data_IF_969838210125
#
_entry.id   IF_969838210125
#
_cell.length_a   1.000
_cell.length_b   1.000
_cell.length_c   1.000
_cell.angle_alpha   90.00
_cell.angle_beta   90.00
_cell.angle_gamma   90.00
#
_symmetry.space_group_name_H-M   'P 1'
#
loop_
_entity.id
_entity.type
_entity.pdbx_description
1 polymer ?
#
# COMPACT_ATOMS: atom_id res chain seq x y z
N UNK A 1 17.11 26.07 -1.26
CA UNK A 1 15.64 26.26 -1.17
C UNK A 1 15.17 27.20 -2.42
N UNK A 2 15.38 28.80 -2.76
CA UNK A 2 15.64 29.57 -3.63
C UNK A 2 14.85 28.73 -4.86
N UNK A 3 15.63 27.73 -4.95
CA UNK A 3 15.58 27.11 -6.47
C UNK A 3 13.58 26.92 -6.58
N UNK A 4 13.26 26.04 -5.63
CA UNK A 4 12.06 25.45 -6.14
C UNK A 4 10.99 26.83 -6.10
N UNK A 5 11.03 27.58 -5.51
CA UNK A 5 10.22 28.70 -5.59
C UNK A 5 10.68 29.82 -6.77
N UNK A 6 11.31 29.62 -7.32
CA UNK A 6 12.79 30.44 -8.88
C UNK A 6 11.63 29.28 -9.81
N UNK A 7 11.45 28.39 -9.95
CA UNK A 7 11.19 27.30 -10.81
C UNK A 7 9.96 26.52 -11.09
N UNK A 8 9.00 27.16 -9.86
CA UNK A 8 7.72 26.95 -9.30
C UNK A 8 6.96 26.80 -10.72
N UNK A 9 6.95 27.25 -11.71
CA UNK A 9 6.23 26.79 -13.35
C UNK A 9 6.73 25.83 -14.02
N UNK A 10 7.97 25.11 -14.06
CA UNK A 10 8.48 24.07 -14.45
C UNK A 10 8.36 22.74 -13.25
N UNK A 11 8.55 22.59 -11.97
CA UNK A 11 8.70 21.70 -11.07
C UNK A 11 6.87 21.15 -10.91
N UNK A 12 5.94 22.17 -11.36
CA UNK A 12 4.58 21.60 -10.65
C UNK A 12 4.00 20.95 -11.88
N UNK A 13 3.71 20.62 -12.99
CA UNK A 13 3.80 19.84 -14.30
C UNK A 13 4.67 18.55 -14.24
N UNK A 14 5.88 18.70 -13.45
CA UNK A 14 6.35 17.42 -13.48
C UNK A 14 5.77 16.86 -12.16
N UNK A 15 5.53 17.29 -10.77
CA UNK A 15 4.93 16.59 -9.73
C UNK A 15 3.31 16.14 -9.93
N UNK A 16 2.72 16.41 -10.85
CA UNK A 16 1.82 16.12 -11.15
C UNK A 16 2.07 14.68 -12.53
N UNK A 17 3.06 14.92 -13.06
CA UNK A 17 3.00 13.29 -14.02
C UNK A 17 3.82 12.32 -13.14
N UNK A 18 4.61 13.02 -12.21
CA UNK A 18 5.03 11.85 -10.81
C UNK A 18 3.68 11.27 -10.09
N UNK A 19 2.92 12.46 -9.73
CA UNK A 19 2.15 11.66 -9.23
C UNK A 19 1.31 10.99 -9.73
N UNK A 20 0.95 11.34 -10.88
CA UNK A 20 0.41 10.53 -12.81
C UNK A 20 0.72 8.80 -12.23
N UNK A 21 2.12 9.04 -12.44
CA UNK A 21 3.10 7.75 -12.74
C UNK A 21 3.23 7.04 -11.30
N UNK A 22 2.78 7.56 -10.38
CA UNK A 22 2.57 6.46 -9.13
C UNK A 22 1.49 6.09 -8.79
N UNK A 23 0.32 7.00 -8.75
CA UNK A 23 -1.24 6.60 -8.29
C UNK A 23 -1.37 5.66 -9.45
N UNK A 24 -1.33 5.44 -10.63
CA UNK A 24 -1.86 4.67 -11.38
C UNK A 24 -1.54 3.20 -11.55
N UNK A 25 -0.25 2.94 -11.72
CA UNK A 25 0.11 1.79 -11.16
C UNK A 25 0.09 0.88 -9.94
N UNK A 26 0.05 1.76 -8.72
CA UNK A 26 -0.71 1.21 -8.06
C UNK A 26 -2.27 0.86 -7.16
N UNK A 27 -2.64 1.83 -7.84
CA UNK A 27 -4.38 1.40 -7.95
C UNK A 27 -4.26 0.00 -8.96
N UNK A 28 -3.78 0.11 -10.41
CA UNK A 28 -4.01 -1.22 -11.24
C UNK A 28 -3.49 -2.60 -10.95
N UNK A 29 -2.16 -1.98 -9.75
CA UNK A 29 -1.42 -3.39 -9.14
C UNK A 29 -2.50 -3.75 -7.88
N UNK A 30 -3.36 -3.17 -7.70
CA UNK A 30 -4.26 -3.04 -6.18
C UNK A 30 -5.65 -3.80 -6.92
N UNK A 31 -6.21 -3.40 -8.14
CA UNK A 31 -7.35 -4.00 -8.89
C UNK A 31 -6.59 -5.73 -9.10
N UNK A 32 -5.50 -5.33 -9.92
CA UNK A 32 -5.11 -6.84 -10.36
C UNK A 32 -4.91 -7.98 -9.05
N UNK A 33 -4.03 -7.80 -8.01
CA UNK A 33 -3.83 -8.13 -6.42
C UNK A 33 -4.41 -8.83 -5.69
N UNK A 34 -5.62 -7.99 -6.26
CA UNK A 34 -7.33 -7.69 -5.05
C UNK A 34 -7.89 -9.54 -5.27
N UNK A 35 -8.26 -9.65 -6.17
CA UNK A 35 -9.12 -10.81 -7.06
C UNK A 35 -7.73 -11.77 -7.10
N UNK A 36 -6.64 -11.94 -7.46
CA UNK A 36 -5.79 -12.93 -7.58
C UNK A 36 -5.07 -13.14 -5.93
N UNK A 37 -4.90 -12.75 -5.31
CA UNK A 37 -4.95 -13.22 -3.39
C UNK A 37 -6.37 -14.07 -3.23
N UNK A 38 -7.42 -13.32 -3.31
CA UNK A 38 -8.74 -13.64 -3.03
C UNK A 38 -9.01 -15.18 -3.43
N UNK A 39 -8.54 -15.45 -5.08
CA UNK A 39 -8.45 -16.54 -5.30
C UNK A 39 -7.68 -17.34 -5.28
N UNK A 40 -6.57 -16.84 -4.52
CA UNK A 40 -5.30 -18.36 -3.66
C UNK A 40 -6.33 -18.72 -2.33
N UNK A 41 -6.63 -18.14 -1.61
CA UNK A 41 -7.16 -18.69 -0.09
C UNK A 41 -7.77 -19.88 -0.64
N UNK A 42 -7.36 -20.74 0.92
CA UNK A 42 -7.50 -22.09 0.63
C UNK A 42 -6.65 -22.80 -0.24
N UNK A 43 -5.76 -22.62 -1.14
CA UNK A 43 -4.98 -23.06 -2.21
C UNK A 43 -3.45 -22.72 -1.80
N UNK A 44 -2.57 -23.44 -0.64
CA UNK A 44 -1.18 -23.82 -0.99
C UNK A 44 -0.25 -23.39 -2.21
N UNK A 45 -0.66 -24.86 -3.01
CA UNK A 45 0.38 -24.47 -4.10
C UNK A 45 0.55 -23.65 -4.74
N UNK A 46 -1.16 -22.85 -5.27
CA UNK A 46 -1.18 -21.80 -6.30
C UNK A 46 -0.76 -20.62 -5.27
N UNK A 47 -0.89 -20.28 -4.06
CA UNK A 47 0.01 -19.15 -3.15
C UNK A 47 1.70 -19.18 -3.44
N UNK A 48 1.92 -20.68 -3.26
CA UNK A 48 3.49 -20.60 -3.57
C UNK A 48 3.68 -20.62 -5.03
N UNK A 49 3.13 -20.75 -6.13
CA UNK A 49 3.51 -20.17 -7.18
C UNK A 49 3.67 -18.45 -7.37
N UNK A 50 1.96 -17.97 -6.90
CA UNK A 50 1.94 -16.57 -6.83
C UNK A 50 3.14 -15.58 -6.06
N UNK A 51 3.55 -16.90 -5.00
CA UNK A 51 4.82 -15.77 -4.54
C UNK A 51 5.79 -15.62 -5.50
N UNK A 52 6.38 -17.33 -5.51
CA UNK A 52 7.64 -17.28 -6.40
C UNK A 52 7.74 -16.04 -7.91
N UNK A 53 6.56 -16.47 -8.48
CA UNK A 53 6.55 -15.28 -9.44
C UNK A 53 6.53 -13.99 -8.99
N UNK A 54 6.04 -13.38 -8.53
CA UNK A 54 6.28 -12.31 -7.29
C UNK A 54 7.57 -11.72 -7.41
N UNK A 55 8.45 -13.18 -6.61
CA UNK A 55 9.69 -12.92 -6.35
C UNK A 55 10.40 -12.15 -7.48
N UNK A 56 10.48 -13.48 -8.71
CA UNK A 56 10.75 -13.28 -10.04
C UNK A 56 10.74 -11.66 -10.85
N UNK A 57 9.24 -11.43 -10.44
CA UNK A 57 9.44 -10.09 -11.26
C UNK A 57 10.23 -8.72 -10.48
N UNK A 58 9.98 -9.09 -8.88
CA UNK A 58 10.57 -7.79 -8.15
C UNK A 58 12.39 -8.08 -8.49
N UNK A 59 12.71 -9.20 -8.70
CA UNK A 59 14.28 -9.50 -8.64
C UNK A 59 14.68 -8.78 -10.15
N UNK A 60 13.93 -8.82 -10.93
CA UNK A 60 14.42 -7.85 -12.16
C UNK A 60 14.09 -6.34 -11.85
N UNK A 61 15.22 -5.67 -11.93
CA UNK A 61 15.70 -4.08 -11.65
C UNK A 61 14.68 -3.71 -12.80
N UNK A 62 14.12 -2.67 -12.01
CA UNK A 62 12.77 -2.19 -12.69
C UNK A 62 13.17 -1.29 -14.08
N UNK A 63 14.39 -0.74 -14.10
CA UNK A 63 15.23 -0.39 -15.28
C UNK A 63 15.35 -1.20 -16.38
N UNK A 64 15.73 -2.37 -16.13
CA UNK A 64 15.49 -3.84 -16.94
C UNK A 64 14.47 -3.76 -17.35
N UNK A 65 13.47 -3.98 -16.43
CA UNK A 65 11.62 -3.79 -17.41
C UNK A 65 12.09 -2.74 -18.23
N UNK A 66 12.08 -1.28 -18.16
CA UNK A 66 11.40 -0.30 -18.97
C UNK A 66 12.01 -0.35 -20.20
N UNK A 67 13.36 -0.99 -20.03
CA UNK A 67 13.86 -1.17 -21.73
C UNK A 67 13.17 -2.68 -22.55
N UNK A 68 12.98 -3.45 -21.54
CA UNK A 68 12.22 -4.83 -22.20
C UNK A 68 11.23 -4.66 -22.64
N UNK A 69 10.09 -3.30 -22.20
CA UNK A 69 8.60 -3.35 -22.08
C UNK A 69 8.40 -3.01 -23.58
N UNK A 70 9.01 -2.01 -24.46
CA UNK A 70 9.16 -1.55 -25.43
C UNK A 70 8.72 -2.13 -26.78
N UNK A 71 9.65 -3.02 -26.67
CA UNK A 71 9.86 -4.30 -27.58
C UNK A 71 8.72 -5.52 -27.48
N UNK A 72 8.26 -5.55 -26.44
CA UNK A 72 6.98 -6.26 -26.04
C UNK A 72 6.06 -5.72 -26.81
N UNK A 73 5.49 -4.59 -26.50
CA UNK A 73 4.22 -3.80 -26.86
C UNK A 73 4.20 -3.28 -27.70
N UNK A 74 5.13 -3.01 -28.52
CA UNK A 74 5.55 -2.27 -29.56
C UNK A 74 4.96 -0.39 -29.74
N UNK A 75 5.18 -0.28 -28.14
CA UNK A 75 5.95 1.48 -27.98
C UNK A 75 7.21 2.06 -27.97
N UNK A 76 7.34 3.24 -28.37
CA UNK A 76 8.25 4.08 -28.53
C UNK A 76 8.92 3.73 -27.31
N UNK A 77 10.21 4.16 -27.05
CA UNK A 77 11.18 3.42 -25.89
C UNK A 77 10.54 4.64 -24.72
N UNK A 78 10.58 5.87 -25.37
CA UNK A 78 10.53 6.76 -24.03
C UNK A 78 8.69 7.17 -23.68
N UNK A 79 8.31 5.96 -23.83
CA UNK A 79 6.29 6.40 -23.70
C UNK A 79 6.21 6.00 -21.52
N UNK A 80 5.48 6.93 -21.85
CA UNK A 80 4.84 7.10 -20.52
C UNK A 80 3.99 5.33 -19.81
N UNK A 81 3.76 5.06 -20.78
CA UNK A 81 2.89 4.00 -20.55
C UNK A 81 3.76 2.64 -20.29
N UNK A 82 4.95 2.94 -20.56
CA UNK A 82 5.82 1.70 -20.34
C UNK A 82 6.26 1.64 -18.68
N UNK A 83 7.06 2.79 -18.16
CA UNK A 83 6.58 3.09 -17.17
C UNK A 83 5.44 2.25 -16.02
N UNK A 84 4.20 2.66 -16.48
CA UNK A 84 2.86 2.86 -16.33
C UNK A 84 3.05 1.01 -15.98
N UNK A 85 3.50 0.37 -16.91
CA UNK A 85 3.04 -1.37 -17.09
C UNK A 85 4.45 -1.99 -16.32
N UNK A 86 5.77 -1.79 -16.67
CA UNK A 86 6.66 -2.06 -15.37
C UNK A 86 5.84 -1.72 -13.92
N UNK A 87 5.70 -0.72 -13.24
CA UNK A 87 5.64 -0.53 -12.35
C UNK A 87 3.89 -1.18 -11.27
N UNK A 88 3.63 -1.25 -12.46
CA UNK A 88 1.75 -2.34 -12.46
C UNK A 88 2.40 -3.36 -11.97
N UNK A 89 3.42 -4.35 -13.02
CA UNK A 89 3.63 -5.74 -12.59
C UNK A 89 4.42 -5.50 -11.30
N UNK A 90 5.40 -4.56 -10.66
CA UNK A 90 6.02 -3.97 -9.73
C UNK A 90 4.73 -4.63 -8.41
N UNK A 91 3.72 -3.52 -8.44
CA UNK A 91 3.16 -3.15 -7.48
C UNK A 91 1.76 -4.02 -7.26
N UNK A 92 1.64 -5.27 -8.48
CA UNK A 92 1.23 -6.80 -8.37
C UNK A 92 1.80 -7.30 -7.64
N UNK A 93 3.19 -7.75 -8.12
CA UNK A 93 4.23 -8.48 -7.70
C UNK A 93 4.31 -8.13 -5.71
N UNK A 94 4.00 -6.80 -5.60
CA UNK A 94 4.29 -6.38 -4.16
C UNK A 94 3.28 -6.45 -3.01
N UNK A 95 1.85 -6.15 -3.96
CA UNK A 95 0.71 -6.42 -3.41
C UNK A 95 -0.05 -7.79 -3.33
N UNK A 96 0.25 -8.60 -3.99
CA UNK A 96 -0.12 -10.15 -3.74
C UNK A 96 0.06 -10.81 -2.67
N UNK A 97 1.87 -10.38 -2.35
CA UNK A 97 2.06 -10.81 -0.66
C UNK A 97 1.08 -10.19 0.30
N UNK A 98 1.16 -8.76 0.32
CA UNK A 98 0.66 -7.91 0.92
C UNK A 98 -1.25 -8.20 1.18
N UNK A 99 -1.78 -8.66 0.23
CA UNK A 99 -2.94 -9.12 0.32
C UNK A 99 -3.08 -10.82 1.12
N UNK A 100 -2.52 -11.44 0.34
CA UNK A 100 -2.27 -13.01 1.11
C UNK A 100 -2.35 -12.92 2.52
N UNK A 101 -0.68 -12.18 3.19
CA UNK A 101 -0.82 -11.75 4.42
C UNK A 101 -1.51 -11.28 5.63
N UNK A 102 -2.15 -10.06 4.70
CA UNK A 102 -3.78 -9.45 5.22
C UNK A 102 -4.66 -10.35 5.27
N UNK A 103 -5.17 -11.09 4.58
CA UNK A 103 -6.08 -12.06 4.81
C UNK A 103 -5.92 -13.43 5.63
N UNK A 104 -4.58 -13.79 5.89
CA UNK A 104 -3.98 -14.50 7.03
C UNK A 104 -4.04 -13.71 8.33
N UNK A 105 -3.82 -12.59 8.08
CA UNK A 105 -4.26 -11.73 9.83
C UNK A 105 -5.66 -11.69 10.14
N UNK A 106 -6.54 -12.35 9.39
CA UNK A 106 -7.63 -12.71 10.52
C UNK A 106 -7.67 -13.55 11.54
N UNK A 107 -8.23 -13.66 12.13
CA UNK A 107 -8.40 -14.64 12.93
C UNK A 107 -9.24 -15.86 13.14
N UNK A 108 -8.22 -16.78 12.85
CA UNK A 108 -8.89 -18.13 12.70
C UNK A 108 -10.26 -18.88 13.78
N UNK A 109 -10.45 -18.16 14.91
CA UNK A 109 -11.61 -18.51 15.24
C UNK A 109 -13.18 -17.58 14.71
N UNK A 110 -12.32 -16.68 13.81
CA UNK A 110 -13.92 -16.05 12.94
C UNK A 110 -13.72 -16.42 11.90
N UNK A 111 -12.78 -17.04 11.33
CA UNK A 111 -12.66 -18.12 9.72
C UNK A 111 -13.80 -19.48 10.42
N UNK A 112 -13.69 -19.98 11.17
CA UNK A 112 -14.68 -20.94 11.80
C UNK A 112 -15.82 -20.53 12.53
N UNK A 113 -15.81 -19.59 12.86
CA UNK A 113 -17.26 -18.92 12.93
C UNK A 113 -17.94 -18.94 11.95
N UNK A 114 -17.38 -18.02 11.10
CA UNK A 114 -18.32 -17.79 9.47
C UNK A 114 -18.17 -19.23 8.75
N UNK A 115 -17.18 -19.82 8.56
CA UNK A 115 -18.19 -21.31 8.24
C UNK A 115 -18.98 -21.61 9.23
N UNK A 116 -18.62 -22.23 10.12
CA UNK A 116 -20.46 -22.91 10.94
C UNK A 116 -21.19 -22.10 10.72
N UNK A 117 -21.60 -20.58 10.40
CA UNK A 117 -22.75 -20.23 9.88
C UNK A 117 -23.13 -20.77 8.40
N UNK A 118 -22.67 -21.36 7.87
CA UNK A 118 -22.55 -21.53 6.60
C UNK A 118 -22.31 -20.46 5.17
N UNK A 119 -21.71 -19.98 5.80
CA UNK A 119 -20.59 -18.92 4.23
C UNK A 119 -19.57 -19.78 3.51
N UNK A 120 -19.98 -19.83 1.90
CA UNK A 120 -19.22 -20.93 1.38
C UNK A 120 -17.86 -19.64 1.54
N UNK A 121 -16.85 -20.40 0.78
CA UNK A 121 -15.36 -19.45 0.99
C UNK A 121 -15.39 -18.37 0.25
N UNK A 122 -15.66 -18.26 -0.96
CA UNK A 122 -15.74 -16.66 -1.85
C UNK A 122 -16.46 -15.74 -0.75
N UNK A 123 -17.52 -16.22 -0.67
CA UNK A 123 -18.64 -15.33 0.35
C UNK A 123 -18.10 -15.17 1.85
N UNK A 124 -17.49 -16.02 2.66
CA UNK A 124 -16.85 -15.86 3.63
C UNK A 124 -15.49 -14.93 3.03
N UNK A 125 -14.71 -14.60 2.46
CA UNK A 125 -13.81 -13.94 1.94
C UNK A 125 -14.23 -12.72 1.89
N UNK A 126 -15.15 -12.47 1.03
CA UNK A 126 -16.02 -10.85 0.45
C UNK A 126 -16.54 -10.53 1.98
N UNK A 127 -17.25 -11.05 2.39
CA UNK A 127 -17.99 -10.38 3.32
C UNK A 127 -17.63 -10.31 4.95
N UNK A 128 -16.30 -11.28 5.19
CA UNK A 128 -15.84 -11.54 6.21
C UNK A 128 -14.72 -10.91 6.30
N UNK A 129 -13.64 -11.97 5.79
CA UNK A 129 -11.98 -11.75 5.60
C UNK A 129 -11.57 -10.88 5.36
N UNK A 130 -12.43 -10.11 3.76
CA UNK A 130 -11.66 -8.97 3.21
C UNK A 130 -12.14 -7.99 4.57
N UNK A 131 -12.92 -7.42 4.72
CA UNK A 131 -13.55 -6.29 5.17
C UNK A 131 -12.23 -6.01 6.44
N UNK A 132 -12.28 -7.04 7.16
CA UNK A 132 -11.41 -7.82 8.77
C UNK A 132 -9.67 -7.34 8.19
N UNK A 133 -9.72 -8.28 7.02
CA UNK A 133 -8.04 -8.10 6.35
C UNK A 133 -7.60 -6.15 6.21
N UNK A 134 -8.72 -4.86 5.77
CA UNK A 134 -8.56 -3.68 5.54
C UNK A 134 -7.37 -3.23 6.25
N UNK A 135 -7.62 -3.16 7.27
CA UNK A 135 -6.46 -2.22 8.34
C UNK A 135 -4.92 -3.29 8.13
N UNK A 136 -4.88 -3.85 7.62
CA UNK A 136 -3.36 -4.84 7.68
C UNK A 136 -3.30 -4.40 6.15
N UNK A 137 -4.23 -4.42 5.37
CA UNK A 137 -3.89 -4.39 4.15
C UNK A 137 -3.56 -2.63 3.30
N UNK A 138 -4.14 -1.85 4.16
CA UNK A 138 -3.72 -0.31 3.78
C UNK A 138 -2.16 -0.18 4.64
N UNK A 139 -2.21 -0.90 5.48
CA UNK A 139 -0.72 -0.83 6.15
C UNK A 139 0.43 -1.08 5.21
N UNK A 140 0.05 -1.99 4.43
CA UNK A 140 0.91 -2.88 3.35
C UNK A 140 0.71 -2.14 2.26
N UNK A 141 -0.17 -1.67 1.69
CA UNK A 141 -0.50 -0.75 0.59
C UNK A 141 0.29 0.31 0.37
N UNK A 142 0.81 0.92 1.70
CA UNK A 142 1.25 2.35 2.04
C UNK A 142 2.79 2.45 1.69
N UNK A 143 3.38 1.31 2.30
CA UNK A 143 4.59 0.90 1.86
C UNK A 143 4.63 0.78 0.56
N UNK A 144 3.99 0.30 -0.43
CA UNK A 144 3.78 -0.06 -1.77
C UNK A 144 3.91 1.04 -2.81
N UNK A 145 2.72 1.81 -2.03
CA UNK A 145 2.82 3.55 -2.90
C UNK A 145 4.10 3.80 -2.37
N UNK A 146 4.47 4.22 -1.72
CA UNK A 146 5.71 5.08 -1.37
C UNK A 146 6.93 4.10 -1.97
N UNK A 147 6.85 2.82 -2.06
CA UNK A 147 8.47 2.54 -2.79
C UNK A 147 7.95 2.79 -4.47
N UNK A 148 6.39 3.04 -4.95
CA UNK A 148 6.16 2.96 -6.16
C UNK A 148 6.55 4.47 -6.79
N UNK A 149 6.46 5.45 -6.01
CA UNK A 149 6.62 6.75 -5.79
C UNK A 149 8.36 6.81 -6.00
N UNK A 150 9.19 6.01 -5.38
CA UNK A 150 10.92 6.05 -5.49
C UNK A 150 10.67 5.58 -6.86
N UNK A 151 10.23 4.62 -6.97
CA UNK A 151 11.02 3.83 -8.47
C UNK A 151 10.09 4.68 -9.61
N UNK A 152 9.19 5.71 -9.50
CA UNK A 152 9.24 6.58 -10.81
C UNK A 152 10.38 7.65 -11.07
N UNK A 153 10.88 7.83 -9.97
CA UNK A 153 12.20 8.87 -10.24
C UNK A 153 13.16 8.25 -11.14
N UNK A 154 13.31 6.46 -10.63
CA UNK A 154 14.82 5.96 -12.24
C UNK A 154 13.65 6.02 -13.24
N UNK A 155 12.56 6.33 -13.46
CA UNK A 155 11.53 6.03 -15.03
C UNK A 155 12.85 7.71 -15.94
N UNK A 156 12.96 8.75 -15.15
CA UNK A 156 13.88 9.74 -15.40
C UNK A 156 15.05 9.31 -16.12
N UNK A 157 15.79 8.03 -15.95
CA UNK A 157 17.05 7.82 -16.44
C UNK A 157 17.00 7.34 -18.12
N UNK A 158 15.85 6.85 -18.22
CA UNK A 158 15.35 6.47 -19.39
C UNK A 158 14.61 7.53 -20.08
N UNK A 159 14.75 8.67 -19.92
CA UNK A 159 14.03 10.28 -20.09
C UNK A 159 12.67 9.90 -20.05
N UNK A 160 12.41 8.90 -19.22
CA UNK A 160 10.56 9.16 -18.81
C UNK A 160 10.18 9.86 -17.66
N UNK A 161 10.01 10.78 -17.98
CA UNK A 161 9.12 11.87 -16.89
C UNK A 161 9.47 11.79 -15.23
N UNK A 162 8.82 12.49 -14.44
CA UNK A 162 8.72 12.68 -13.34
C UNK A 162 9.81 13.94 -12.36
N UNK A 163 10.07 13.72 -11.60
CA UNK A 163 11.03 14.31 -10.26
C UNK A 163 12.12 14.02 -9.96
N UNK A 164 12.37 12.67 -11.16
CA UNK A 164 13.49 11.73 -10.79
C UNK A 164 14.42 13.10 -12.13
N UNK A 165 13.62 13.38 -13.43
CA UNK A 165 14.10 14.83 -13.85
C UNK A 165 15.04 15.77 -13.47
N UNK A 166 14.45 16.17 -12.45
CA UNK A 166 14.99 16.83 -11.31
C UNK A 166 17.04 16.84 -10.79
N UNK A 167 17.06 15.02 -10.67
CA UNK A 167 18.08 14.77 -10.27
C UNK A 167 18.78 14.45 -11.28
N UNK A 168 18.08 13.70 -12.68
CA UNK A 168 19.12 13.93 -13.80
C UNK A 168 19.64 15.18 -14.53
N UNK A 169 18.90 16.23 -14.72
CA UNK A 169 19.50 17.63 -15.19
C UNK A 169 20.47 18.34 -14.08
N UNK A 170 19.97 18.32 -12.66
CA UNK A 170 20.91 18.52 -11.51
C UNK A 170 22.13 18.03 -11.61
N UNK A 171 22.27 16.70 -12.20
CA UNK A 171 23.62 15.61 -12.22
C UNK A 171 24.55 16.16 -13.35
N UNK A 172 23.68 16.44 -14.47
CA UNK A 172 24.42 17.07 -15.40
C UNK A 172 25.24 18.15 -15.43
N UNK A 173 24.22 19.09 -15.01
CA UNK A 173 24.90 20.54 -14.37
C UNK A 173 25.46 20.74 -13.11
N UNK A 174 26.32 19.39 -12.75
CA UNK A 174 26.82 19.53 -11.67
C UNK A 174 26.02 21.05 -10.57
N UNK A 175 24.97 20.77 -10.31
CA UNK A 175 23.90 21.92 -9.73
C UNK A 175 23.36 21.26 -8.27
N UNK A 176 24.00 21.42 -7.25
CA UNK A 176 23.19 20.04 -6.14
C UNK A 176 21.86 20.56 -5.52
N UNK A 177 21.46 21.93 -5.81
CA UNK A 177 20.30 22.64 -5.03
C UNK A 177 19.21 22.23 -6.16
N UNK A 178 19.68 21.79 -7.25
CA UNK A 178 18.20 21.14 -8.12
C UNK A 178 17.86 19.86 -7.35
N UNK A 179 19.00 19.19 -7.14
CA UNK A 179 18.95 17.79 -6.91
C UNK A 179 18.19 17.67 -5.70
N UNK A 180 18.80 18.56 -4.39
CA UNK A 180 18.03 18.38 -3.26
C UNK A 180 16.49 18.67 -3.18
N UNK A 181 16.45 19.72 -4.18
CA UNK A 181 15.00 20.80 -4.64
C UNK A 181 13.88 19.15 -4.79
N UNK A 182 14.82 18.71 -5.99
CA UNK A 182 13.98 17.06 -6.22
C UNK A 182 13.49 16.31 -4.91
N UNK A 183 14.51 15.90 -5.02
CA UNK A 183 14.84 14.92 -3.04
C UNK A 183 13.88 15.26 -1.89
N UNK A 184 13.68 16.82 -1.94
CA UNK A 184 12.80 16.91 -0.69
C UNK A 184 11.30 17.00 -1.46
N UNK A 185 11.25 17.04 -2.99
CA UNK A 185 9.93 16.99 -3.13
C UNK A 185 9.51 15.94 -3.68
N UNK A 186 10.31 15.03 -3.50
CA UNK A 186 9.47 13.25 -3.48
C UNK A 186 9.40 13.33 -2.32
N UNK A 187 9.94 13.35 -1.42
CA UNK A 187 9.60 12.86 0.36
C UNK A 187 8.74 13.39 0.79
N UNK A 188 8.13 14.63 0.54
CA UNK A 188 7.03 15.48 0.94
C UNK A 188 5.60 14.59 0.07
N UNK A 189 5.97 14.49 -1.13
CA UNK A 189 4.96 13.70 -1.93
C UNK A 189 4.56 12.37 -1.97
N UNK A 190 5.78 11.72 -1.27
CA UNK A 190 5.51 10.22 -0.93
C UNK A 190 4.99 10.58 0.66
N UNK A 191 5.13 11.31 1.42
CA UNK A 191 4.31 11.21 2.65
C UNK A 191 3.03 11.90 2.53
N UNK A 192 2.49 12.61 1.83
CA UNK A 192 1.21 13.27 1.58
C UNK A 192 0.48 11.59 0.99
N UNK A 193 1.03 10.78 -0.53
CA UNK A 193 0.67 9.66 -0.65
C UNK A 193 0.19 8.80 0.59
N UNK A 194 1.44 8.67 1.08
CA UNK A 194 1.06 7.76 2.46
C UNK A 194 0.27 7.86 3.85
N UNK A 195 -0.33 9.40 3.66
CA UNK A 195 -1.09 10.23 4.25
C UNK A 195 -2.72 10.09 3.83
N UNK A 196 -2.52 10.09 2.61
CA UNK A 196 -3.51 9.98 1.73
C UNK A 196 -4.43 8.55 2.20
N UNK A 197 -3.41 7.51 1.80
CA UNK A 197 -3.58 5.78 2.25
C UNK A 197 -4.19 5.75 3.53
N UNK A 198 -3.41 6.01 4.53
CA UNK A 198 -3.84 6.26 6.02
C UNK A 198 -4.94 7.02 6.50
N UNK A 199 -5.54 8.28 5.60
CA UNK A 199 -6.82 8.87 5.99
C UNK A 199 -8.10 7.83 5.33
N UNK A 200 -7.77 7.52 4.16
CA UNK A 200 -8.63 6.53 3.48
C UNK A 200 -9.27 5.66 4.36
N UNK A 201 -8.01 4.49 4.15
CA UNK A 201 -7.91 3.39 5.17
C UNK A 201 -8.81 3.31 6.47
N UNK A 202 -8.40 4.76 7.32
CA UNK A 202 -9.03 4.84 9.15
C UNK A 202 -10.97 5.38 8.57
N UNK A 203 -11.30 5.79 7.01
CA UNK A 203 -12.47 6.21 6.95
C UNK A 203 -13.40 4.82 6.39
N UNK A 204 -12.28 3.71 5.99
CA UNK A 204 -13.20 2.34 5.26
C UNK A 204 -13.17 1.70 6.32
N UNK A 205 -12.60 1.83 7.97
CA UNK A 205 -12.32 0.80 9.13
C UNK A 205 -13.23 1.45 10.19
N UNK A 206 -14.17 1.97 10.24
CA UNK A 206 -14.63 2.82 11.80
C UNK A 206 -15.22 2.27 12.77
N UNK A 207 -15.29 0.58 12.46
CA UNK A 207 -15.35 -0.01 13.94
C UNK A 207 -14.19 -0.25 14.84
N UNK A 208 -13.08 -0.02 13.88
CA UNK A 208 -11.93 0.06 15.11
C UNK A 208 -11.39 1.28 15.68
N UNK A 209 -12.33 2.12 15.44
CA UNK A 209 -12.45 3.54 16.57
C UNK A 209 -12.96 3.61 17.64
N UNK A 210 -14.29 2.19 17.69
CA UNK A 210 -14.79 1.86 18.88
C UNK A 210 -14.08 1.22 19.67
N UNK A 211 -12.85 0.40 19.18
CA UNK A 211 -12.10 -0.22 20.37
C UNK A 211 -11.09 0.20 20.80
N UNK A 212 -10.56 1.15 19.42
CA UNK A 212 -9.21 1.83 20.51
C UNK A 212 -9.76 3.27 21.82
N UNK A 213 -11.29 3.29 21.53
CA UNK A 213 -12.01 4.19 22.34
C UNK A 213 -11.88 3.73 23.80
N UNK A 214 -12.30 2.15 23.57
CA UNK A 214 -12.87 1.29 25.43
C UNK A 214 -11.47 1.17 25.30
N UNK A 215 -10.40 0.95 24.96
CA UNK A 215 -9.09 0.11 25.25
C UNK A 215 -8.36 1.61 26.11
N UNK A 216 -8.74 2.62 25.67
CA UNK A 216 -7.95 3.59 26.01
C UNK A 216 -9.08 4.28 27.60
N UNK A 217 -10.30 4.02 27.66
CA UNK A 217 -11.08 4.45 28.96
C UNK A 217 -10.28 2.83 29.65
N UNK A 218 -10.76 1.93 29.33
CA UNK A 218 -10.11 0.85 30.55
C UNK A 218 -8.37 0.86 31.16
N UNK A 219 -7.75 1.31 30.55
CA UNK A 219 -6.36 1.68 30.96
C UNK A 219 -6.51 3.09 31.63
N UNK A 220 -7.25 3.76 31.47
CA UNK A 220 -7.49 4.78 31.98
C UNK A 220 -7.68 4.67 33.88
N UNK A 221 -8.42 3.70 33.95
CA UNK A 221 -9.18 3.05 34.93
C UNK A 221 -8.20 2.98 36.20
N UNK A 222 -8.59 3.71 37.61
CA UNK A 222 -7.28 3.41 38.59
C UNK A 222 -7.27 2.28 38.89
N UNK A 223 -6.37 1.95 39.59
CA UNK A 223 -6.41 -0.03 40.23
C UNK A 223 -7.25 0.05 40.80
N UNK A 224 -7.96 1.19 41.80
CA UNK A 224 -8.87 0.58 42.93
C UNK A 224 -10.78 0.54 41.81
N UNK A 225 -10.75 1.17 40.70
CA UNK A 225 -11.36 0.90 40.25
C UNK A 225 -11.82 -0.12 39.56
N UNK A 226 -10.85 -0.61 39.20
CA UNK A 226 -10.58 -2.01 38.46
C UNK A 226 -11.05 -3.28 39.24
N UNK A 227 -10.68 -3.26 40.79
CA UNK A 227 -10.87 -4.12 41.92
C UNK A 227 -12.57 -4.43 41.96
N UNK A 228 -13.10 -2.78 42.30
CA UNK A 228 -14.55 -2.75 42.67
C UNK A 228 -15.42 -3.08 41.86
N UNK A 229 -15.05 -2.81 39.95
CA UNK A 229 -15.80 -3.50 38.95
C UNK A 229 -16.05 -4.76 38.69
N UNK A 230 -14.61 -5.77 39.07
CA UNK A 230 -14.27 -7.23 39.04
C UNK A 230 -14.98 -7.60 40.33
N UNK A 231 -15.19 -7.42 41.58
CA UNK A 231 -15.75 -7.73 42.25
C UNK A 231 -17.60 -7.46 42.00
N UNK A 232 -17.93 -6.44 41.71
CA UNK A 232 -19.59 -5.96 41.03
C UNK A 232 -19.93 -7.36 39.94
N UNK A 233 -18.89 -7.52 38.90
CA UNK A 233 -19.21 -8.27 37.85
C UNK A 233 -18.90 -9.84 38.51
N UNK A 234 -18.53 -9.99 39.53
CA UNK A 234 -18.23 -11.41 39.96
C UNK A 234 -19.74 -11.89 41.27
N UNK A 235 -20.37 -10.30 41.71
CA UNK A 235 -21.37 -10.42 42.50
C UNK A 235 -22.89 -11.09 41.47
N UNK A 236 -22.57 -10.29 40.58
CA UNK A 236 -23.93 -10.28 39.72
C UNK A 236 -24.30 -11.37 38.88
N UNK A 237 -22.50 -12.14 38.68
CA UNK A 237 -22.81 -13.89 38.21
C UNK A 237 -22.79 -14.65 39.27
N UNK A 238 -22.69 -14.31 40.36
CA UNK A 238 -23.28 -15.30 41.68
C UNK A 238 -24.55 -15.25 42.21
N UNK A 239 -25.54 -14.03 41.07
CA UNK A 239 -27.28 -14.09 41.46
C UNK A 239 -26.94 -13.40 42.68
N UNK A 240 -26.58 -12.74 43.49
CA UNK A 240 -26.66 -12.13 44.97
C UNK A 240 -27.00 -10.87 45.21
N UNK A 241 -27.87 -10.49 43.87
CA UNK A 241 -28.61 -9.04 43.68
C UNK A 241 -30.18 -9.63 43.79
#
# INVERSE_FOLDING_TARGET
MNWLIANWETVWPIIIQHTVLSVVPTVLGLVIALPLGMLLVGRPRGRGVAIVVASIVFTIPSLALFVVIPSIVGTPIISPLNVIIALTLYSTALLIRTVLESLDAVPDDVKDASSAIGYSPIKRVIAVELPLAIPVLVAGLRVVAVTNVSLVSVGAVIGVGGLGQLFTAGFQRDYPDQIFAGIITILVLAFIFDRVIAIIGVATTPWLRSDRVKAKRASRRTPNERTETAMLDTVIAKGDI
#
